data_IF_491787275812
#
_entry.id   IF_491787275812
#
_cell.length_a   1.000
_cell.length_b   1.000
_cell.length_c   1.000
_cell.angle_alpha   90.00
_cell.angle_beta   90.00
_cell.angle_gamma   90.00
#
_symmetry.space_group_name_H-M   'P 1'
#
loop_
_entity.id
_entity.type
_entity.pdbx_description
1 polymer ?
#
# COMPACT_ATOMS: atom_id res chain seq x y z
N UNK A 1 57.98 33.82 1.42
CA UNK A 1 58.12 32.30 1.58
C UNK A 1 56.57 31.90 1.96
N UNK A 2 56.21 31.33 1.76
CA UNK A 2 54.45 31.41 2.42
C UNK A 2 54.67 30.51 3.55
N UNK A 3 53.70 30.36 4.71
CA UNK A 3 53.57 29.74 5.75
C UNK A 3 52.46 29.67 5.67
N UNK A 4 51.66 28.28 5.19
CA UNK A 4 50.80 27.95 5.08
C UNK A 4 49.74 27.77 6.29
N UNK A 5 49.07 28.32 6.68
CA UNK A 5 48.00 28.17 7.60
C UNK A 5 47.69 26.81 8.21
N UNK A 6 48.22 26.83 9.07
CA UNK A 6 48.02 25.10 9.87
C UNK A 6 46.87 25.44 10.83
N UNK A 7 45.67 25.95 10.45
CA UNK A 7 44.57 26.30 11.61
C UNK A 7 43.09 25.58 10.88
N UNK A 8 43.22 24.25 11.00
CA UNK A 8 42.03 23.22 10.68
C UNK A 8 41.75 21.89 11.58
N UNK A 9 42.41 21.37 12.81
CA UNK A 9 41.93 20.94 13.46
C UNK A 9 41.43 21.01 14.83
N UNK A 10 41.54 22.71 15.20
CA UNK A 10 41.06 22.88 16.52
C UNK A 10 39.38 23.35 16.67
N UNK A 11 38.43 23.73 15.26
CA UNK A 11 37.35 24.17 15.33
C UNK A 11 36.16 22.66 15.44
N UNK A 12 36.49 21.72 14.88
CA UNK A 12 35.77 20.65 15.49
C UNK A 12 35.99 20.00 16.27
N UNK A 13 37.00 20.12 17.41
CA UNK A 13 36.85 19.79 18.90
C UNK A 13 36.16 20.57 19.45
N UNK A 14 36.04 21.82 19.41
CA UNK A 14 35.57 22.78 20.23
C UNK A 14 33.79 22.57 20.28
N UNK A 15 33.28 22.05 19.37
CA UNK A 15 31.68 21.47 19.39
C UNK A 15 31.43 19.90 19.26
N UNK A 16 32.33 19.18 19.69
CA UNK A 16 32.60 17.61 20.03
C UNK A 16 32.17 16.72 21.45
N UNK A 17 31.07 16.64 21.74
CA UNK A 17 30.45 15.84 22.97
C UNK A 17 30.90 14.69 22.93
N UNK A 18 31.88 14.57 24.12
CA UNK A 18 32.31 13.54 24.67
C UNK A 18 31.34 12.55 25.67
N UNK A 19 30.68 11.65 25.41
CA UNK A 19 29.39 10.98 25.97
C UNK A 19 30.00 9.53 26.23
N UNK A 20 29.37 8.77 27.30
CA UNK A 20 29.51 7.48 27.56
C UNK A 20 28.50 7.02 26.31
N UNK A 21 29.17 5.52 26.03
CA UNK A 21 28.36 5.09 25.14
C UNK A 21 26.56 4.39 25.87
N UNK A 22 26.49 4.05 26.70
CA UNK A 22 25.22 3.95 27.38
C UNK A 22 24.34 5.51 27.53
N UNK A 23 24.60 6.69 28.04
CA UNK A 23 23.87 7.79 27.89
C UNK A 23 23.84 8.69 25.90
N UNK A 24 24.84 8.04 25.16
CA UNK A 24 24.24 8.39 24.07
C UNK A 24 23.44 6.80 23.41
N UNK A 25 23.41 5.44 23.40
CA UNK A 25 22.54 5.33 23.03
C UNK A 25 20.74 5.56 23.91
N UNK A 26 20.66 6.31 25.03
CA UNK A 26 19.37 6.78 25.72
C UNK A 26 19.36 7.80 24.92
N UNK A 27 20.09 8.58 24.53
CA UNK A 27 19.94 9.81 23.85
C UNK A 27 18.65 9.63 22.64
N UNK A 28 19.98 8.56 22.04
CA UNK A 28 18.96 8.09 20.24
C UNK A 28 17.47 7.41 20.47
N UNK A 29 17.80 6.94 21.63
CA UNK A 29 16.57 6.52 21.39
C UNK A 29 14.92 6.90 21.96
N UNK A 30 15.14 7.88 22.96
CA UNK A 30 14.39 9.35 23.25
C UNK A 30 13.88 9.96 22.24
N UNK A 31 15.25 10.39 21.15
CA UNK A 31 15.06 11.32 19.63
C UNK A 31 14.37 10.04 19.08
N UNK A 32 14.22 9.31 18.71
CA UNK A 32 13.66 8.34 17.79
C UNK A 32 12.14 8.43 18.57
N UNK A 33 11.93 7.68 19.50
CA UNK A 33 10.35 7.85 20.05
C UNK A 33 9.97 9.31 19.92
N UNK A 34 10.61 10.52 20.45
CA UNK A 34 9.78 11.57 20.28
C UNK A 34 9.83 11.78 18.57
N UNK A 35 10.61 11.61 17.90
CA UNK A 35 10.86 11.61 16.23
C UNK A 35 9.12 10.68 16.11
N UNK A 36 9.23 9.38 16.54
CA UNK A 36 7.95 8.82 16.44
C UNK A 36 6.73 9.37 17.03
N UNK A 37 6.69 9.98 17.92
CA UNK A 37 5.40 10.11 19.10
C UNK A 37 5.37 11.62 17.90
N UNK A 38 6.17 12.69 17.64
CA UNK A 38 5.69 14.07 16.95
C UNK A 38 5.44 13.01 14.91
N UNK A 39 5.74 12.48 14.32
CA UNK A 39 4.97 11.66 13.21
C UNK A 39 3.71 11.52 13.41
N UNK A 40 3.66 10.28 14.50
CA UNK A 40 2.36 9.62 14.94
C UNK A 40 1.10 11.22 15.30
N UNK A 41 1.02 11.82 15.91
CA UNK A 41 0.57 13.34 15.93
C UNK A 41 0.05 13.62 14.89
N UNK A 42 1.42 14.32 13.94
CA UNK A 42 0.94 14.78 12.93
C UNK A 42 0.06 13.99 12.10
N UNK A 43 0.22 12.72 12.19
CA UNK A 43 -0.90 11.85 11.34
C UNK A 43 -2.19 11.76 11.78
N UNK A 44 -2.73 11.99 13.10
CA UNK A 44 -3.31 11.74 13.90
C UNK A 44 -4.05 10.67 14.79
N UNK A 45 -2.65 10.03 14.75
CA UNK A 45 -2.67 8.79 15.39
C UNK A 45 -2.17 8.21 16.34
N UNK A 46 -2.00 9.66 17.55
CA UNK A 46 -1.42 9.33 19.10
C UNK A 46 -2.30 8.63 19.66
N UNK A 47 -3.94 8.90 19.43
CA UNK A 47 -4.66 8.50 20.31
C UNK A 47 -5.40 6.31 20.17
N UNK A 48 -4.42 6.36 19.14
CA UNK A 48 -4.85 4.84 19.34
C UNK A 48 -5.95 3.95 18.07
N UNK A 49 -6.18 5.11 17.97
CA UNK A 49 -7.79 4.90 17.04
C UNK A 49 -7.80 4.01 15.73
N UNK A 50 -6.31 5.24 15.10
CA UNK A 50 -5.98 4.61 13.49
C UNK A 50 -5.26 3.35 13.35
N UNK A 51 -5.14 2.63 14.69
CA UNK A 51 -4.64 1.35 14.29
C UNK A 51 -6.03 0.49 14.27
N UNK A 52 -7.07 0.77 14.79
CA UNK A 52 -8.56 0.07 14.88
C UNK A 52 -8.66 0.10 13.79
N UNK A 53 -9.08 2.05 12.84
CA UNK A 53 -9.63 2.22 11.74
C UNK A 53 -8.88 1.67 10.18
N UNK A 54 -7.34 1.37 10.77
CA UNK A 54 -6.70 1.16 9.29
C UNK A 54 -7.01 -0.63 9.59
N UNK A 55 -7.47 -1.17 10.43
CA UNK A 55 -7.14 -2.65 10.52
C UNK A 55 -9.01 -2.90 9.82
N UNK A 56 -9.65 -2.02 10.43
CA UNK A 56 -11.38 -1.84 9.98
C UNK A 56 -11.77 -1.43 8.34
N UNK A 57 -10.45 -0.67 7.62
CA UNK A 57 -10.28 -0.67 6.41
C UNK A 57 -9.94 -2.13 5.54
N UNK A 58 -8.70 -2.42 6.28
CA UNK A 58 -8.45 -3.68 5.72
C UNK A 58 -9.02 -4.83 5.55
N UNK A 59 -9.87 -4.58 6.82
CA UNK A 59 -11.12 -5.95 6.94
C UNK A 59 -12.30 -5.73 5.82
N UNK A 60 -12.95 -4.11 5.49
CA UNK A 60 -13.64 -3.98 4.68
C UNK A 60 -13.21 -3.77 3.30
N UNK A 61 -11.70 -3.80 2.82
CA UNK A 61 -11.11 -4.13 1.45
C UNK A 61 -11.15 -5.45 1.28
N UNK A 62 -10.65 -6.52 2.13
CA UNK A 62 -10.87 -7.88 1.94
C UNK A 62 -11.90 -8.40 1.47
N UNK A 63 -12.91 -7.84 2.25
CA UNK A 63 -14.38 -8.01 1.77
C UNK A 63 -14.97 -7.67 0.64
N UNK A 64 -14.76 -6.39 0.06
CA UNK A 64 -14.80 -6.13 -1.51
C UNK A 64 -13.86 -6.53 -2.31
N UNK A 65 -12.74 -7.29 -2.13
CA UNK A 65 -12.18 -8.26 -2.81
C UNK A 65 -12.72 -9.22 -3.42
N UNK A 66 -13.16 -10.05 -2.24
CA UNK A 66 -13.83 -11.39 -2.04
C UNK A 66 -15.10 -11.00 -2.83
N UNK A 67 -16.32 -10.12 -2.81
CA UNK A 67 -17.29 -9.27 -3.77
C UNK A 67 -17.02 -8.99 -4.90
N UNK A 68 -15.83 -8.57 -5.28
CA UNK A 68 -15.33 -8.62 -6.57
C UNK A 68 -14.99 -9.82 -7.13
N UNK A 69 -14.42 -10.60 -6.67
CA UNK A 69 -14.02 -11.93 -7.12
C UNK A 69 -15.13 -12.77 -7.70
N UNK A 70 -16.17 -13.04 -6.97
CA UNK A 70 -17.73 -13.31 -6.70
C UNK A 70 -18.44 -12.78 -7.93
N UNK A 71 -18.65 -11.66 -8.18
CA UNK A 71 -18.71 -10.92 -9.35
C UNK A 71 -18.28 -10.97 -10.21
N UNK A 72 -17.33 -11.03 -10.76
CA UNK A 72 -16.68 -11.12 -11.68
C UNK A 72 -16.82 -12.21 -12.31
N UNK A 73 -16.42 -13.68 -11.59
CA UNK A 73 -16.73 -14.88 -11.56
C UNK A 73 -18.37 -15.27 -11.89
N UNK A 74 -19.55 -14.49 -11.94
CA UNK A 74 -20.73 -14.41 -12.29
C UNK A 74 -21.03 -13.84 -13.30
N UNK A 75 -20.09 -12.45 -13.91
CA UNK A 75 -19.91 -11.88 -14.72
C UNK A 75 -20.15 -13.04 -16.27
N UNK A 76 -18.69 -13.32 -15.84
CA UNK A 76 -18.30 -14.09 -16.66
C UNK A 76 -19.06 -15.30 -17.32
N UNK A 77 -19.48 -16.12 -16.20
CA UNK A 77 -20.33 -17.04 -16.57
C UNK A 77 -21.37 -16.75 -17.05
N UNK A 78 -22.58 -16.15 -17.03
CA UNK A 78 -23.53 -15.32 -17.52
C UNK A 78 -23.59 -14.62 -19.30
N UNK A 79 -21.87 -14.12 -19.18
CA UNK A 79 -21.44 -13.94 -20.68
C UNK A 79 -21.30 -14.74 -21.40
N UNK A 80 -20.35 -15.92 -20.41
CA UNK A 80 -20.58 -17.22 -21.77
C UNK A 80 -21.43 -17.79 -22.05
N UNK A 81 -22.52 -18.09 -20.83
CA UNK A 81 -23.83 -18.64 -21.36
C UNK A 81 -24.68 -17.92 -22.27
N UNK A 82 -24.59 -16.57 -21.90
CA UNK A 82 -25.29 -15.48 -23.31
C UNK A 82 -24.43 -16.10 -24.70
N UNK A 83 -23.74 -15.76 -24.49
CA UNK A 83 -22.83 -16.40 -25.98
C UNK A 83 -22.99 -17.18 -25.90
N UNK A 84 -22.86 -18.21 -25.43
CA UNK A 84 -22.76 -19.87 -26.30
C UNK A 84 -24.65 -20.17 -26.17
N UNK A 85 -25.42 -19.39 -25.65
CA UNK A 85 -27.51 -19.25 -26.15
C UNK A 85 -27.66 -18.70 -27.02
N UNK A 86 -26.96 -17.78 -27.66
CA UNK A 86 -26.94 -16.59 -28.80
C UNK A 86 -26.94 -17.57 -29.68
N UNK A 87 -25.03 -17.89 -30.18
CA UNK A 87 -24.70 -19.32 -31.02
C UNK A 87 -25.69 -20.34 -31.34
N UNK A 88 -26.21 -20.98 -30.39
CA UNK A 88 -27.55 -22.06 -30.73
C UNK A 88 -28.68 -21.45 -31.37
N UNK A 89 -28.88 -20.30 -30.90
CA UNK A 89 -30.14 -19.81 -31.64
C UNK A 89 -30.15 -18.97 -32.73
N UNK A 90 -29.00 -18.93 -32.79
CA UNK A 90 -28.33 -17.79 -34.47
C UNK A 90 -28.10 -19.43 -35.26
N UNK A 91 -27.80 -20.80 -35.19
CA UNK A 91 -27.52 -21.30 -35.43
C UNK A 91 -28.56 -22.55 -36.53
N UNK A 92 -29.63 -22.16 -34.92
CA UNK A 92 -30.78 -22.52 -35.66
C UNK A 92 -32.04 -21.94 -36.63
N UNK A 93 -32.01 -20.50 -36.44
CA UNK A 93 -32.51 -19.70 -37.19
C UNK A 93 -31.85 -20.21 -38.72
N UNK A 94 -30.19 -19.64 -39.02
CA UNK A 94 -29.84 -19.92 -39.91
C UNK A 94 -30.00 -21.28 -40.02
N UNK A 95 -29.96 -22.56 -40.34
CA UNK A 95 -30.28 -23.96 -40.34
C UNK A 95 -31.75 -24.07 -40.58
N UNK A 96 -32.74 -23.09 -40.02
CA UNK A 96 -34.02 -23.17 -40.59
C UNK A 96 -34.30 -22.24 -41.90
N UNK A 97 -33.36 -21.40 -42.43
CA UNK A 97 -33.43 -20.52 -43.33
C UNK A 97 -32.64 -21.41 -44.28
N UNK A 98 -31.57 -21.79 -44.24
CA UNK A 98 -30.78 -22.83 -45.24
C UNK A 98 -31.21 -24.18 -45.54
N UNK A 99 -31.88 -24.69 -44.54
CA UNK A 99 -32.87 -26.14 -44.45
C UNK A 99 -34.24 -25.95 -45.11
N UNK A 100 -34.70 -24.72 -45.50
CA UNK A 100 -36.06 -24.59 -45.96
C UNK A 100 -36.30 -25.77 -47.11
N UNK A 101 -36.58 -27.13 -46.34
CA UNK A 101 -36.73 -28.17 -47.16
C UNK A 101 -37.94 -27.65 -48.47
N UNK A 102 -37.64 -28.87 -49.79
CA UNK A 102 -38.40 -28.18 -51.11
C UNK A 102 -39.81 -28.41 -50.76
#
# INVERSE_FOLDING_TARGET
>A
MTEPEQHAPAAIVENMLLLRREDFDELLDRAAERGAERVLSHLGLENGHAAKDIRELRDLLEAWRDARRTAWQTTIKVVTTGILAALLVGAAIKLKLMGGAP
#
